data_IF_793241540907
#
_entry.id   IF_793241540907
#
_cell.length_a   1.000
_cell.length_b   1.000
_cell.length_c   1.000
_cell.angle_alpha   90.00
_cell.angle_beta   90.00
_cell.angle_gamma   90.00
#
_symmetry.space_group_name_H-M   'P 1'
#
loop_
_entity.id
_entity.type
_entity.pdbx_description
1 polymer ?
#
# COMPACT_ATOMS: atom_id res chain seq x y z
N UNK A 1 2.10 -11.76 54.06
CA UNK A 1 3.35 -12.14 52.80
C UNK A 1 2.26 -11.83 51.79
N UNK A 2 2.35 -11.02 50.44
CA UNK A 2 1.59 -11.12 49.05
C UNK A 2 2.38 -11.71 48.48
N UNK A 3 1.82 -13.26 48.27
CA UNK A 3 2.27 -13.84 46.90
C UNK A 3 2.50 -13.37 45.81
N UNK A 4 3.64 -13.24 45.63
CA UNK A 4 4.35 -12.55 44.00
C UNK A 4 3.59 -13.36 43.33
N UNK A 5 2.49 -12.28 42.31
CA UNK A 5 1.96 -11.98 40.91
C UNK A 5 3.03 -13.46 39.81
N UNK A 6 2.31 -14.58 39.29
CA UNK A 6 3.62 -15.11 38.61
C UNK A 6 4.05 -14.69 37.49
N UNK A 7 4.97 -14.81 37.05
CA UNK A 7 5.85 -14.13 35.90
C UNK A 7 5.53 -13.90 34.68
N UNK A 8 5.10 -15.17 34.48
CA UNK A 8 4.42 -16.06 33.30
C UNK A 8 2.86 -16.01 33.16
N UNK A 9 1.92 -15.71 32.30
CA UNK A 9 0.93 -15.51 32.28
C UNK A 9 0.42 -16.62 30.84
N UNK A 10 -0.65 -17.03 30.56
CA UNK A 10 -1.09 -17.69 29.39
C UNK A 10 -1.14 -16.67 28.19
N UNK A 11 -1.06 -16.67 26.70
CA UNK A 11 -0.66 -16.10 25.86
C UNK A 11 -2.57 -15.91 25.34
N UNK A 12 -3.03 -16.32 25.77
CA UNK A 12 -4.67 -17.11 24.90
C UNK A 12 -5.16 -15.49 24.44
N UNK A 13 -5.41 -14.84 26.07
CA UNK A 13 -6.30 -13.74 25.42
C UNK A 13 -4.85 -12.67 24.92
N UNK A 14 -3.39 -12.39 25.09
CA UNK A 14 -3.03 -11.29 24.36
C UNK A 14 -3.02 -12.12 23.00
N UNK A 15 -3.18 -13.19 22.67
CA UNK A 15 -3.09 -13.66 21.05
C UNK A 15 -4.45 -13.03 20.49
N UNK A 16 -5.55 -13.45 20.95
CA UNK A 16 -7.01 -13.38 20.55
C UNK A 16 -7.29 -11.84 20.22
N UNK A 17 -6.56 -10.64 21.33
CA UNK A 17 -6.41 -9.41 21.40
C UNK A 17 -5.34 -8.66 20.27
N UNK A 18 -4.53 -9.67 19.78
CA UNK A 18 -3.67 -8.76 18.50
C UNK A 18 -4.00 -9.56 17.08
N UNK A 19 -4.66 -10.50 17.58
CA UNK A 19 -5.60 -10.91 16.13
C UNK A 19 -6.51 -9.89 15.70
N UNK A 20 -7.71 -9.28 16.92
CA UNK A 20 -8.33 -8.39 16.65
C UNK A 20 -7.79 -7.17 16.27
N UNK A 21 -6.63 -6.67 17.10
CA UNK A 21 -5.68 -5.60 16.37
C UNK A 21 -5.59 -5.75 14.64
N UNK A 22 -5.26 -7.03 14.26
CA UNK A 22 -4.80 -7.24 13.13
C UNK A 22 -6.05 -7.16 12.17
N UNK A 23 -7.39 -7.27 12.76
CA UNK A 23 -8.19 -7.28 12.14
C UNK A 23 -8.56 -6.06 11.89
N UNK A 24 -8.67 -5.23 13.05
CA UNK A 24 -8.55 -3.16 12.77
C UNK A 24 -7.54 -2.65 11.28
N UNK A 25 -6.58 -3.33 11.11
CA UNK A 25 -5.36 -3.07 9.93
C UNK A 25 -4.24 -2.87 10.94
N UNK A 26 -3.94 -2.89 11.95
CA UNK A 26 -2.61 -3.11 12.63
C UNK A 26 -1.53 -4.12 12.29
N UNK A 27 -0.62 -3.88 12.13
CA UNK A 27 0.21 -4.78 11.57
C UNK A 27 0.98 -5.45 12.72
N UNK A 28 1.81 -6.80 12.86
CA UNK A 28 2.80 -6.98 13.52
C UNK A 28 4.04 -5.96 14.19
N UNK A 29 4.30 -5.14 13.33
CA UNK A 29 5.49 -4.27 13.47
C UNK A 29 4.71 -3.37 14.00
N UNK A 30 3.48 -2.78 13.70
CA UNK A 30 2.70 -1.22 14.80
C UNK A 30 2.20 -2.31 16.19
N UNK A 31 1.65 -3.16 16.27
CA UNK A 31 2.22 -3.67 17.38
C UNK A 31 2.65 -4.09 18.10
N UNK A 32 4.32 -4.06 17.45
CA UNK A 32 5.00 -4.22 18.99
C UNK A 32 6.23 -2.93 18.97
N UNK A 33 5.70 -1.79 17.96
CA UNK A 33 5.81 -0.44 18.17
C UNK A 33 4.93 0.06 18.81
N UNK A 34 3.84 0.13 19.35
CA UNK A 34 3.04 -0.05 20.58
C UNK A 34 3.23 -0.37 22.17
N UNK A 35 2.77 -1.71 21.63
CA UNK A 35 3.21 -2.12 23.31
C UNK A 35 4.51 -2.04 23.85
N UNK A 36 5.70 -1.79 23.08
CA UNK A 36 6.93 -1.93 23.54
C UNK A 36 7.88 -3.70 23.30
N UNK A 37 6.95 -4.17 22.96
CA UNK A 37 6.70 -6.08 22.75
C UNK A 37 8.09 -5.62 21.37
N UNK A 38 8.95 -6.79 21.65
CA UNK A 38 9.32 -7.34 20.08
C UNK A 38 8.76 -8.15 18.84
N UNK A 39 8.88 -7.25 17.89
CA UNK A 39 8.66 -7.73 16.74
C UNK A 39 8.47 -9.35 16.58
N UNK A 40 9.22 -9.94 16.60
CA UNK A 40 9.43 -11.44 16.34
C UNK A 40 8.45 -11.98 17.32
N UNK A 41 8.26 -11.71 19.06
CA UNK A 41 7.53 -12.15 19.04
C UNK A 41 5.98 -12.22 19.14
N UNK A 42 5.74 -10.86 18.88
CA UNK A 42 4.08 -10.64 18.58
C UNK A 42 4.13 -11.37 16.81
N UNK A 43 4.81 -11.19 15.90
CA UNK A 43 4.71 -12.26 14.77
C UNK A 43 4.58 -13.69 15.31
N UNK A 44 4.84 -14.30 16.39
CA UNK A 44 4.88 -15.30 16.97
C UNK A 44 3.36 -15.93 17.37
N UNK A 45 2.72 -14.49 18.14
CA UNK A 45 1.46 -14.48 18.63
C UNK A 45 0.13 -14.66 17.48
N UNK A 46 0.55 -14.11 16.86
CA UNK A 46 -0.47 -13.57 15.38
C UNK A 46 0.16 -15.02 13.90
N UNK A 47 0.92 -16.43 14.22
CA UNK A 47 0.85 -17.30 13.95
C UNK A 47 -0.48 -18.22 13.53
N UNK A 48 -1.18 -18.29 12.55
CA UNK A 48 -2.34 -19.32 12.42
C UNK A 48 -2.49 -20.51 13.35
N UNK A 49 -3.27 -20.46 13.71
CA UNK A 49 -3.63 -21.95 14.41
C UNK A 49 -3.55 -23.17 13.59
N UNK A 50 -2.54 -23.82 14.45
CA UNK A 50 -1.63 -24.86 13.83
C UNK A 50 -0.26 -24.85 13.72
N UNK A 51 0.36 -23.09 13.62
CA UNK A 51 1.70 -22.95 14.26
C UNK A 51 2.08 -23.12 15.78
N UNK A 52 2.97 -22.81 16.02
CA UNK A 52 3.71 -23.30 17.12
C UNK A 52 4.09 -21.57 18.20
N UNK A 53 2.56 -21.36 18.13
CA UNK A 53 2.41 -20.28 19.09
C UNK A 53 2.87 -20.52 20.39
N UNK A 54 3.32 -19.36 21.35
CA UNK A 54 3.93 -19.40 22.72
C UNK A 54 2.88 -19.67 24.04
N UNK A 55 2.20 -20.97 24.50
CA UNK A 55 1.26 -21.12 25.38
C UNK A 55 1.24 -19.99 26.78
N UNK A 56 2.42 -19.96 26.94
CA UNK A 56 2.84 -18.73 28.29
C UNK A 56 3.43 -17.47 27.69
N UNK A 57 3.63 -16.36 28.29
CA UNK A 57 4.39 -15.48 27.77
C UNK A 57 4.42 -14.90 29.22
N UNK A 58 5.69 -13.71 29.14
CA UNK A 58 5.42 -12.87 30.46
C UNK A 58 4.82 -11.85 30.74
N UNK A 59 4.03 -11.49 31.97
CA UNK A 59 3.11 -10.71 32.68
C UNK A 59 3.25 -9.72 31.62
N UNK A 60 4.13 -8.90 31.98
CA UNK A 60 4.43 -7.76 31.03
C UNK A 60 4.13 -7.23 29.84
N UNK A 61 4.65 -8.62 28.89
CA UNK A 61 4.28 -8.29 27.46
C UNK A 61 2.82 -9.15 26.98
N UNK A 62 2.24 -9.32 27.97
CA UNK A 62 0.52 -9.66 28.12
C UNK A 62 -0.04 -8.09 28.47
N UNK A 63 0.18 -7.76 29.30
CA UNK A 63 -0.38 -6.74 29.85
C UNK A 63 0.28 -5.15 28.70
N UNK A 64 1.01 -4.89 28.32
CA UNK A 64 1.79 -4.53 26.73
C UNK A 64 0.29 -4.55 25.90
N UNK A 65 0.43 -6.01 25.09
CA UNK A 65 -0.31 -6.33 24.04
C UNK A 65 -1.58 -5.68 24.49
N UNK A 66 -2.70 -6.02 25.77
CA UNK A 66 -3.81 -5.95 25.85
C UNK A 66 -3.75 -4.37 26.54
N UNK A 67 -3.14 -3.65 26.37
CA UNK A 67 -3.03 -2.16 27.06
C UNK A 67 -3.24 -1.26 25.39
N UNK A 68 -3.06 -2.35 24.41
CA UNK A 68 -3.48 -1.37 23.00
C UNK A 68 -4.74 -1.12 22.68
N UNK A 69 -5.59 -0.11 23.05
CA UNK A 69 -6.77 0.13 22.79
C UNK A 69 -7.28 -0.59 21.45
N UNK A 70 -8.42 -1.48 20.62
CA UNK A 70 -9.53 -1.56 20.07
C UNK A 70 -9.86 0.00 19.01
N UNK A 71 -8.98 0.83 19.95
CA UNK A 71 -9.93 2.31 18.71
C UNK A 71 -9.66 2.29 17.15
N UNK A 72 -10.62 2.45 16.46
CA UNK A 72 -10.79 3.11 15.66
C UNK A 72 -9.87 3.90 15.19
N UNK A 73 -9.15 5.01 16.19
CA UNK A 73 -8.41 6.01 16.21
C UNK A 73 -6.85 5.43 15.06
N UNK A 74 -6.45 3.88 15.67
CA UNK A 74 -5.56 4.00 15.15
C UNK A 74 -5.86 3.34 13.74
N UNK A 75 -6.91 3.05 12.62
CA UNK A 75 -7.33 3.24 11.37
C UNK A 75 -7.07 4.44 11.16
N UNK A 76 -6.84 5.36 11.26
CA UNK A 76 -7.11 6.86 11.31
C UNK A 76 -5.48 7.57 11.54
N UNK A 77 -4.67 6.72 12.12
CA UNK A 77 -3.15 7.43 12.80
C UNK A 77 -2.03 6.67 12.22
N UNK A 78 -2.64 4.48 11.74
CA UNK A 78 -1.82 3.66 11.58
C UNK A 78 -1.70 2.68 10.36
N UNK A 79 -2.54 3.46 9.69
CA UNK A 79 -1.86 3.44 8.15
C UNK A 79 -0.60 4.44 8.63
N UNK A 80 0.61 4.05 8.24
CA UNK A 80 1.86 4.92 8.14
C UNK A 80 1.35 5.99 7.60
N UNK A 81 1.27 7.34 8.60
CA UNK A 81 0.32 8.71 7.87
C UNK A 81 1.51 8.92 6.67
N UNK A 82 0.29 8.43 5.61
CA UNK A 82 0.98 8.27 4.05
C UNK A 82 1.41 6.67 3.79
N UNK A 83 1.09 5.79 3.82
CA UNK A 83 0.51 5.08 2.51
C UNK A 83 -0.93 4.67 2.08
N UNK A 84 -1.35 4.95 0.79
CA UNK A 84 -2.42 4.82 -0.42
C UNK A 84 -2.21 3.78 -0.96
N UNK A 85 -3.19 3.20 -1.02
CA UNK A 85 -3.44 2.83 -2.46
C UNK A 85 -3.27 3.34 -4.08
N UNK A 86 -2.35 2.63 -4.51
CA UNK A 86 -1.70 3.03 -5.72
C UNK A 86 -2.50 3.82 -7.28
N UNK A 87 -3.99 3.24 -6.75
CA UNK A 87 -4.39 3.31 -8.00
C UNK A 87 -4.90 4.73 -8.59
N UNK A 88 -4.87 5.76 -7.50
CA UNK A 88 -5.33 7.08 -8.13
C UNK A 88 -4.28 7.36 -8.87
N UNK A 89 -2.74 7.63 -8.25
CA UNK A 89 -1.42 8.27 -8.86
C UNK A 89 -0.92 7.10 -9.99
N UNK A 90 -1.72 6.12 -10.02
CA UNK A 90 -1.20 5.17 -11.56
C UNK A 90 -1.88 5.84 -12.08
N UNK A 91 -3.74 6.28 -12.19
CA UNK A 91 -4.87 6.65 -13.33
C UNK A 91 -3.74 7.81 -13.54
N UNK A 92 -3.79 9.36 -12.76
CA UNK A 92 -3.19 10.45 -12.92
C UNK A 92 -1.85 10.43 -13.47
N UNK A 93 -0.82 9.14 -13.15
CA UNK A 93 0.33 9.36 -13.85
C UNK A 93 0.15 9.07 -15.43
N UNK A 94 -0.67 7.56 -15.70
CA UNK A 94 -1.62 7.57 -16.99
C UNK A 94 -1.95 8.78 -17.93
N UNK A 95 -2.73 9.25 -17.40
CA UNK A 95 -3.20 10.30 -18.24
C UNK A 95 -2.40 11.50 -18.15
N UNK A 96 -1.22 11.84 -17.75
CA UNK A 96 -0.04 12.50 -17.81
C UNK A 96 0.19 12.05 -18.90
N UNK A 97 0.55 10.92 -19.01
CA UNK A 97 1.53 10.00 -20.21
C UNK A 97 1.15 9.81 -21.64
N UNK A 98 -0.56 9.76 -21.35
CA UNK A 98 -0.86 9.74 -22.29
C UNK A 98 -1.44 11.27 -23.07
N UNK A 99 -1.28 12.34 -22.50
CA UNK A 99 -1.21 13.43 -23.04
C UNK A 99 0.12 13.99 -22.97
N UNK A 100 0.93 13.24 -22.92
CA UNK A 100 2.69 13.33 -23.81
C UNK A 100 3.37 14.24 -22.89
N UNK A 101 3.20 13.94 -21.39
CA UNK A 101 4.20 14.10 -20.47
C UNK A 101 5.09 12.82 -20.50
N UNK A 102 6.63 13.14 -20.35
CA UNK A 102 7.85 12.17 -20.30
C UNK A 102 7.78 12.20 -18.79
N UNK A 103 7.99 10.75 -18.22
CA UNK A 103 8.45 10.05 -17.08
C UNK A 103 9.55 10.65 -16.41
N UNK A 104 10.60 10.94 -17.58
CA UNK A 104 11.53 11.45 -16.93
C UNK A 104 11.69 12.77 -16.23
N UNK A 105 10.41 13.91 -16.92
CA UNK A 105 10.16 15.33 -16.66
C UNK A 105 9.77 15.04 -15.08
N UNK A 106 8.46 14.14 -15.09
CA UNK A 106 7.55 14.16 -13.46
C UNK A 106 8.38 13.79 -12.70
N UNK A 107 9.72 12.96 -12.98
CA UNK A 107 10.49 11.78 -12.00
C UNK A 107 11.48 13.25 -11.46
N UNK A 108 12.12 13.97 -12.31
CA UNK A 108 12.55 15.67 -11.72
C UNK A 108 11.46 16.29 -10.91
N UNK A 109 10.74 16.66 -11.52
CA UNK A 109 9.73 17.52 -10.86
C UNK A 109 8.96 16.72 -9.21
N UNK A 110 8.82 15.83 -9.07
CA UNK A 110 8.73 15.04 -7.91
C UNK A 110 9.51 14.51 -7.05
N UNK A 111 10.55 14.91 -7.81
CA UNK A 111 11.99 14.50 -7.07
C UNK A 111 11.75 12.99 -6.54
N UNK A 112 11.81 12.06 -7.47
CA UNK A 112 11.58 10.48 -7.68
C UNK A 112 12.65 9.84 -8.51
N UNK A 113 12.71 8.43 -8.50
CA UNK A 113 12.79 8.27 -9.78
C UNK A 113 12.43 7.52 -10.77
N UNK A 114 12.17 7.78 -12.21
CA UNK A 114 11.47 7.47 -12.99
C UNK A 114 11.05 5.91 -13.12
N UNK A 115 12.01 5.09 -12.37
CA UNK A 115 11.76 3.93 -12.14
C UNK A 115 10.59 3.54 -11.32
N UNK A 116 10.81 4.44 -10.17
CA UNK A 116 9.44 4.30 -9.08
C UNK A 116 8.26 5.01 -9.72
N UNK A 117 8.35 6.06 -10.52
CA UNK A 117 6.88 6.14 -11.28
C UNK A 117 6.49 5.14 -12.46
N UNK A 118 7.36 4.62 -12.99
CA UNK A 118 7.28 3.32 -13.41
C UNK A 118 6.26 2.51 -13.09
N UNK A 119 7.09 1.68 -12.09
CA UNK A 119 6.31 0.69 -11.22
C UNK A 119 5.23 1.22 -10.48
N UNK A 120 4.94 2.31 -10.06
CA UNK A 120 3.85 2.82 -9.77
C UNK A 120 2.43 2.87 -10.93
N UNK A 121 2.57 3.83 -11.84
CA UNK A 121 2.05 3.13 -13.16
C UNK A 121 1.69 1.92 -13.82
N UNK A 122 2.33 1.13 -13.48
CA UNK A 122 2.27 -0.38 -14.25
C UNK A 122 1.51 -1.38 -13.00
N UNK A 123 1.02 -0.62 -12.23
CA UNK A 123 0.18 -1.20 -10.67
C UNK A 123 1.21 -2.49 -9.78
N UNK A 124 2.81 -2.26 -10.34
CA UNK A 124 3.38 -3.18 -9.72
C UNK A 124 3.35 -2.87 -8.40
N UNK A 125 3.69 -1.51 -8.20
CA UNK A 125 3.67 -0.97 -6.67
C UNK A 125 2.08 -0.71 -6.19
N UNK A 126 1.27 -1.64 -5.26
CA UNK A 126 0.02 -1.47 -4.85
C UNK A 126 0.27 -0.28 -3.86
N UNK A 127 1.26 0.17 -2.77
CA UNK A 127 0.88 0.89 -1.52
C UNK A 127 2.03 2.00 -2.09
N UNK A 128 1.43 3.61 -1.83
CA UNK A 128 2.40 4.75 -1.89
C UNK A 128 2.51 5.80 -1.02
N UNK A 129 3.04 6.43 -0.62
CA UNK A 129 2.91 7.74 0.64
C UNK A 129 2.14 8.47 0.22
N UNK A 130 1.06 9.26 1.39
CA UNK A 130 -0.11 10.39 1.09
C UNK A 130 1.02 11.27 0.55
N UNK A 131 2.13 11.99 0.83
CA UNK A 131 2.86 12.53 0.43
C UNK A 131 3.55 12.65 -1.02
N UNK A 132 3.56 11.28 -1.34
CA UNK A 132 4.04 11.17 -2.99
C UNK A 132 2.84 11.48 -3.35
N UNK A 133 1.59 10.72 -3.16
CA UNK A 133 0.23 10.71 -4.10
C UNK A 133 -0.18 11.62 -3.81
N UNK A 134 -0.50 13.04 -2.88
CA UNK A 134 -0.69 14.05 -3.01
C UNK A 134 0.00 14.89 -3.79
N UNK A 135 1.57 14.82 -3.31
CA UNK A 135 2.79 15.58 -4.88
C UNK A 135 1.92 15.62 -5.92
N UNK A 136 1.55 14.18 -6.23
CA UNK A 136 1.19 13.38 -7.64
C UNK A 136 0.01 14.23 -8.27
N UNK A 137 -0.86 14.02 -7.26
CA UNK A 137 -2.36 14.67 -7.17
C UNK A 137 -2.29 16.42 -7.81
N UNK A 138 -1.01 16.79 -6.79
CA UNK A 138 -1.16 18.26 -7.31
C UNK A 138 -0.60 18.53 -8.57
N UNK A 139 0.59 18.24 -9.02
CA UNK A 139 1.41 18.01 -10.10
C UNK A 139 0.09 17.90 -11.35
N UNK A 140 -0.47 16.55 -11.36
CA UNK A 140 -1.38 16.34 -12.28
C UNK A 140 -2.71 17.09 -12.11
N UNK A 141 -3.10 17.60 -11.55
CA UNK A 141 -3.82 19.26 -11.40
C UNK A 141 -3.20 20.09 -12.36
N UNK A 142 -1.98 20.64 -12.09
CA UNK A 142 -1.67 21.47 -12.69
C UNK A 142 -0.89 21.23 -14.52
N UNK A 143 -0.44 20.34 -14.02
CA UNK A 143 -0.45 19.53 -15.60
C UNK A 143 -1.36 19.05 -16.77
N UNK A 144 -2.55 19.21 -16.11
CA UNK A 144 -3.74 19.01 -16.89
C UNK A 144 -4.35 19.69 -17.27
N UNK A 145 -3.84 21.00 -17.00
CA UNK A 145 -4.32 22.51 -17.34
C UNK A 145 -3.33 23.10 -18.62
N UNK A 146 -2.20 22.45 -18.58
CA UNK A 146 -1.21 22.81 -19.54
C UNK A 146 -0.27 21.76 -20.44
N UNK A 147 0.43 22.56 -21.44
CA UNK A 147 0.83 21.53 -22.61
C UNK A 147 2.31 21.15 -22.39
N UNK A 148 2.47 20.46 -22.62
CA UNK A 148 4.25 20.11 -22.77
C UNK A 148 5.16 21.36 -23.69
N UNK A 149 4.52 21.48 -24.58
CA UNK A 149 5.67 22.75 -25.16
C UNK A 149 5.40 23.67 -23.74
N UNK A 150 4.81 24.44 -23.59
CA UNK A 150 4.95 25.07 -22.00
C UNK A 150 5.92 25.46 -21.18
N UNK A 151 6.45 23.73 -21.13
CA UNK A 151 7.19 23.66 -20.09
C UNK A 151 8.79 23.19 -20.88
N UNK A 152 8.37 23.57 -22.29
CA UNK A 152 9.88 23.35 -23.21
C UNK A 152 9.96 21.82 -23.42
N UNK A 153 9.75 21.07 -23.64
CA UNK A 153 9.52 19.67 -23.44
C UNK A 153 9.25 19.74 -25.52
N UNK A 154 10.22 19.59 -26.14
CA UNK A 154 10.39 18.99 -27.29
C UNK A 154 8.99 18.06 -27.88
N UNK A 155 8.30 18.44 -29.13
CA UNK A 155 7.48 17.86 -29.45
C UNK A 155 7.55 15.97 -30.07
N UNK A 156 8.95 15.81 -30.44
CA UNK A 156 9.42 14.46 -30.29
C UNK A 156 9.43 13.89 -29.02
N UNK A 157 9.81 14.63 -28.00
CA UNK A 157 9.63 13.44 -26.75
C UNK A 157 8.51 13.85 -26.29
N UNK A 158 7.47 14.41 -26.38
CA UNK A 158 5.91 14.36 -26.07
C UNK A 158 4.94 13.33 -26.90
N UNK A 159 5.33 13.06 -28.16
CA UNK A 159 5.01 12.14 -29.02
C UNK A 159 5.35 10.26 -28.27
N UNK A 160 6.57 10.61 -28.28
CA UNK A 160 7.12 9.37 -27.67
C UNK A 160 6.55 9.00 -26.34
N UNK A 161 6.27 10.09 -25.09
CA UNK A 161 5.96 9.41 -24.11
C UNK A 161 3.96 9.36 -24.22
N UNK A 162 3.45 9.30 -25.32
CA UNK A 162 2.46 9.44 -25.54
C UNK A 162 2.52 7.89 -25.97
N UNK A 163 2.84 7.95 -27.59
CA UNK A 163 2.87 6.76 -28.00
C UNK A 163 3.25 5.60 -27.27
N UNK A 164 4.61 5.62 -26.15
CA UNK A 164 4.72 4.06 -25.23
C UNK A 164 3.45 4.34 -23.92
N UNK A 165 2.66 5.43 -23.86
CA UNK A 165 1.61 5.40 -23.16
C UNK A 165 0.99 4.57 -23.45
N UNK A 166 0.27 4.82 -24.80
CA UNK A 166 -1.36 4.07 -25.90
C UNK A 166 -0.57 2.51 -25.70
N UNK A 167 0.56 2.24 -25.72
CA UNK A 167 0.89 0.64 -26.13
C UNK A 167 0.86 -0.01 -24.92
N UNK A 168 1.35 0.75 -23.62
CA UNK A 168 1.13 0.11 -22.58
C UNK A 168 -0.54 -0.16 -21.92
N UNK A 169 -1.20 0.77 -22.18
CA UNK A 169 -2.42 0.58 -21.82
C UNK A 169 -2.96 -0.36 -22.66
N UNK A 170 -2.83 -0.60 -23.59
CA UNK A 170 -3.48 -1.92 -24.72
C UNK A 170 -2.71 -3.23 -24.11
N UNK A 171 -1.72 -3.14 -23.34
CA UNK A 171 -1.25 -4.67 -22.84
C UNK A 171 -1.60 -4.46 -21.44
N UNK A 172 -2.36 -3.43 -20.69
CA UNK A 172 -3.18 -3.98 -19.74
C UNK A 172 -4.34 -4.00 -19.40
N UNK A 173 -5.38 -3.91 -20.29
CA UNK A 173 -6.74 -4.64 -20.69
C UNK A 173 -6.54 -5.89 -20.55
N UNK A 174 -7.12 -6.77 -19.90
CA UNK A 174 -7.95 -8.02 -20.23
C UNK A 174 -8.28 -8.27 -21.57
N UNK A 175 -7.72 -9.19 -22.06
CA UNK A 175 -7.88 -10.01 -23.34
C UNK A 175 -9.58 -10.29 -23.04
N UNK A 176 -10.38 -9.28 -23.01
CA UNK A 176 -11.58 -9.69 -22.77
C UNK A 176 -12.63 -9.97 -24.25
N UNK A 177 -12.23 -10.56 -25.09
CA UNK A 177 -12.43 -10.50 -26.42
C UNK A 177 -12.22 -12.12 -26.96
N UNK A 178 -11.75 -12.76 -26.31
CA UNK A 178 -11.35 -14.72 -26.41
C UNK A 178 -12.67 -15.29 -25.93
N UNK A 179 -13.59 -14.91 -25.22
CA UNK A 179 -14.70 -16.01 -24.68
C UNK A 179 -16.24 -15.45 -25.34
N UNK A 180 -16.40 -14.61 -26.69
CA UNK A 180 -18.04 -14.43 -27.41
C UNK A 180 -17.86 -15.09 -28.65
N UNK A 181 -17.22 -15.92 -28.71
CA UNK A 181 -17.89 -17.03 -29.97
C UNK A 181 -17.93 -18.36 -29.55
N UNK A 182 -18.71 -18.88 -29.29
CA UNK A 182 -19.76 -20.30 -29.19
C UNK A 182 -20.56 -19.86 -30.07
N UNK A 183 -21.06 -20.58 -31.34
CA UNK A 183 -22.41 -19.97 -32.63
C UNK A 183 -22.90 -21.55 -31.64
N UNK A 184 -24.01 -20.67 -30.56
CA UNK A 184 -25.33 -21.82 -30.64
C UNK A 184 -25.56 -22.01 -32.30
N UNK A 185 -25.33 -23.57 -32.60
CA UNK A 185 -26.01 -24.21 -33.72
C UNK A 185 -26.63 -25.11 -33.46
N UNK A 186 -27.45 -25.04 -32.82
CA UNK A 186 -29.03 -25.74 -32.48
C UNK A 186 -29.78 -26.02 -33.70
N UNK A 187 -29.68 -27.63 -34.03
CA UNK A 187 -30.80 -28.18 -34.68
C UNK A 187 -30.36 -29.33 -35.50
#
# INVERSE_FOLDING_TARGET
>A
MKAGRPARVDSAEATAHACLLQETGLSAADIAEISGVAVTLVRRLLRPAGGEQPARIHRSTAEAILGIPLTSVFRRDRLLPGLLGAERAAASLQGLAERGWPTSFLAVELATSTQTLAAIRSRQRCRLSLDLDRKIQRLAAVLLASRPADHGIAAHRSRRARTAALQRARLLRPRDSDMARQPEEES
#
